data_IF_153186003987
#
_entry.id   IF_153186003987
#
_cell.length_a   1.000
_cell.length_b   1.000
_cell.length_c   1.000
_cell.angle_alpha   90.00
_cell.angle_beta   90.00
_cell.angle_gamma   90.00
#
_symmetry.space_group_name_H-M   'P 1'
#
loop_
_entity.id
_entity.type
_entity.pdbx_description
1 polymer ?
#
# COMPACT_ATOMS: atom_id res chain seq x y z
N UNK A 1 -12.85 -9.67 22.95
CA UNK A 1 -12.96 -8.89 21.48
C UNK A 1 -13.13 -7.57 21.96
N UNK A 2 -14.31 -7.05 22.80
CA UNK A 2 -14.79 -5.92 22.72
C UNK A 2 -13.35 -4.68 23.46
N UNK A 3 -13.09 -5.19 24.22
CA UNK A 3 -11.79 -4.42 25.00
C UNK A 3 -10.63 -3.94 24.02
N UNK A 4 -10.18 -5.25 23.16
CA UNK A 4 -8.86 -4.89 22.09
C UNK A 4 -9.23 -3.95 21.34
N UNK A 5 -10.62 -4.33 20.55
CA UNK A 5 -11.09 -3.55 19.09
C UNK A 5 -11.40 -1.99 20.23
N UNK A 6 -12.17 -2.16 20.96
CA UNK A 6 -12.20 -0.50 21.16
C UNK A 6 -10.91 0.08 22.10
N UNK A 7 -9.85 -0.28 22.45
CA UNK A 7 -8.63 -0.10 22.46
C UNK A 7 -8.07 0.54 21.64
N UNK A 8 -7.86 -0.07 20.48
CA UNK A 8 -7.52 0.15 18.84
C UNK A 8 -8.16 1.36 18.47
N UNK A 9 -9.69 1.84 18.66
CA UNK A 9 -10.30 2.54 17.66
C UNK A 9 -10.32 3.88 18.98
N UNK A 10 -9.66 3.61 20.38
CA UNK A 10 -9.29 4.91 20.96
C UNK A 10 -8.20 5.59 20.28
N UNK A 11 -6.97 4.18 20.22
CA UNK A 11 -5.84 5.00 19.82
C UNK A 11 -6.03 5.71 18.26
N UNK A 12 -7.13 5.55 17.68
CA UNK A 12 -7.33 5.88 15.75
C UNK A 12 -7.08 7.74 15.73
N UNK A 13 -7.99 8.32 16.87
CA UNK A 13 -7.96 9.82 16.70
C UNK A 13 -6.41 10.08 17.04
N UNK A 14 -5.74 9.97 18.35
CA UNK A 14 -4.95 10.39 18.49
C UNK A 14 -3.29 9.84 17.36
N UNK A 15 -3.61 8.68 16.80
CA UNK A 15 -2.11 8.55 15.35
C UNK A 15 -3.06 9.51 14.49
N UNK A 16 -3.74 9.58 13.81
CA UNK A 16 -4.75 10.44 12.82
C UNK A 16 -4.60 12.48 13.67
N UNK A 17 -4.52 12.42 14.60
CA UNK A 17 -4.36 14.00 15.18
C UNK A 17 -2.45 13.89 14.83
N UNK A 18 -1.91 12.93 15.51
CA UNK A 18 -0.05 13.34 15.50
C UNK A 18 0.26 13.27 14.04
N UNK A 19 -0.55 12.86 12.91
CA UNK A 19 -0.04 12.31 11.82
C UNK A 19 -0.49 13.85 11.44
N UNK A 20 -2.12 14.21 11.36
CA UNK A 20 -1.92 15.86 10.60
C UNK A 20 -1.40 16.96 11.04
N UNK A 21 -0.81 16.91 12.69
CA UNK A 21 0.06 17.84 13.26
C UNK A 21 1.70 17.84 12.57
N UNK A 22 2.04 16.61 12.36
CA UNK A 22 3.12 16.03 11.35
C UNK A 22 3.35 16.57 10.00
N UNK A 23 2.08 16.59 9.21
CA UNK A 23 1.97 16.78 8.10
C UNK A 23 1.82 18.37 8.20
N UNK A 24 1.53 19.46 8.70
CA UNK A 24 1.18 20.44 9.09
C UNK A 24 2.35 20.84 9.25
N UNK A 25 3.45 20.74 9.93
CA UNK A 25 4.39 20.94 10.32
C UNK A 25 5.47 20.87 9.07
N UNK A 26 5.01 19.62 8.22
CA UNK A 26 5.92 19.43 7.28
C UNK A 26 5.89 20.23 6.35
N UNK A 27 4.47 20.46 6.00
CA UNK A 27 4.12 21.74 4.94
C UNK A 27 4.72 23.40 5.44
N UNK A 28 4.94 23.13 7.01
CA UNK A 28 5.44 24.84 7.01
C UNK A 28 6.72 24.75 7.02
N UNK A 29 7.91 23.72 7.40
CA UNK A 29 9.27 23.33 6.85
C UNK A 29 9.65 23.72 5.48
N UNK A 30 8.85 23.52 4.62
CA UNK A 30 9.16 23.92 3.35
C UNK A 30 9.70 25.41 2.86
N UNK A 31 10.58 25.37 2.31
CA UNK A 31 10.57 27.05 2.35
C UNK A 31 10.23 27.98 1.41
N UNK A 32 9.27 28.83 1.38
CA UNK A 32 8.15 29.29 0.84
C UNK A 32 7.19 30.36 1.49
N UNK A 33 7.13 31.31 0.35
CA UNK A 33 5.67 31.78 1.20
C UNK A 33 4.29 31.50 0.73
N UNK A 34 3.48 30.37 1.24
CA UNK A 34 2.30 30.27 0.92
C UNK A 34 1.31 30.78 0.21
N UNK A 35 1.57 31.91 0.60
CA UNK A 35 0.67 33.02 -0.47
C UNK A 35 0.82 33.63 -1.71
N UNK A 36 2.33 33.21 -1.77
CA UNK A 36 2.82 32.89 -3.45
C UNK A 36 2.98 31.84 -4.08
N UNK A 37 2.96 30.61 -3.29
CA UNK A 37 2.56 29.54 -4.20
C UNK A 37 1.23 29.45 -4.35
N UNK A 38 0.25 29.58 -4.04
CA UNK A 38 -0.89 29.84 -4.25
C UNK A 38 -1.44 30.80 -5.37
N UNK A 39 -1.00 32.43 -5.17
CA UNK A 39 -1.30 33.40 -6.14
C UNK A 39 -0.55 33.39 -7.30
N UNK A 40 0.65 32.23 -7.22
CA UNK A 40 1.66 32.34 -8.43
C UNK A 40 3.06 33.29 -8.32
N UNK A 41 4.27 32.89 -8.26
CA UNK A 41 5.38 33.94 -8.05
C UNK A 41 5.60 35.07 -8.26
N UNK A 42 4.56 35.63 -9.65
CA UNK A 42 4.73 37.08 -10.54
C UNK A 42 3.93 37.51 -9.66
N UNK A 43 2.94 37.42 -8.68
CA UNK A 43 1.38 37.61 -8.17
C UNK A 43 1.47 39.09 -7.92
N UNK A 44 0.99 40.33 -8.00
CA UNK A 44 0.87 41.78 -6.95
C UNK A 44 0.91 41.35 -5.76
N UNK A 45 1.44 42.17 -4.33
CA UNK A 45 1.89 42.00 -2.78
C UNK A 45 0.51 42.39 -2.76
N UNK A 46 -0.44 42.65 -3.41
CA UNK A 46 -1.97 43.03 -2.80
C UNK A 46 -2.73 41.32 -2.84
N UNK A 47 -2.40 40.99 -3.62
CA UNK A 47 -3.18 39.31 -4.29
C UNK A 47 -2.79 38.82 -2.58
N UNK A 48 -1.04 38.75 -2.99
CA UNK A 48 -0.58 37.65 -1.93
C UNK A 48 -0.54 37.80 -0.31
N UNK A 49 -1.39 39.31 -0.34
CA UNK A 49 -1.30 39.42 1.61
C UNK A 49 -3.06 39.09 1.33
N UNK A 50 -3.98 39.51 0.43
CA UNK A 50 -5.33 38.88 0.57
C UNK A 50 -5.47 37.57 0.77
N UNK A 51 -4.64 37.00 0.10
CA UNK A 51 -4.72 35.22 0.31
C UNK A 51 -4.06 35.06 1.26
N UNK A 52 -3.07 35.98 2.15
CA UNK A 52 -2.39 35.38 3.19
C UNK A 52 -3.18 35.61 4.66
N UNK A 53 -4.19 36.89 4.33
CA UNK A 53 -5.54 37.05 5.57
C UNK A 53 -6.33 36.02 5.33
N UNK A 54 -6.78 36.12 4.22
CA UNK A 54 -8.05 34.90 3.97
C UNK A 54 -7.45 33.58 4.43
N UNK A 55 -6.44 33.20 4.38
CA UNK A 55 -6.07 31.57 4.62
C UNK A 55 -6.00 31.31 5.98
N UNK A 56 -5.70 32.75 6.95
CA UNK A 56 -4.81 32.86 8.17
C UNK A 56 -3.65 32.53 8.24
N UNK A 57 -2.74 32.55 7.44
CA UNK A 57 -1.03 32.73 7.52
C UNK A 57 -0.33 33.72 8.06
N UNK A 58 -1.27 34.65 8.18
CA UNK A 58 -0.83 35.75 9.05
C UNK A 58 -1.18 35.51 10.81
N UNK A 59 -1.35 34.30 11.11
CA UNK A 59 -1.92 34.16 12.30
C UNK A 59 -0.76 33.87 13.25
N UNK A 60 -0.66 33.35 14.36
CA UNK A 60 0.34 32.30 15.25
C UNK A 60 0.15 31.13 14.84
N UNK A 61 0.98 30.29 14.98
CA UNK A 61 0.81 28.88 14.12
C UNK A 61 -0.04 28.19 14.64
N UNK A 62 0.01 28.15 16.32
CA UNK A 62 -1.25 27.60 16.94
C UNK A 62 -2.22 27.45 16.73
N UNK A 63 -3.15 29.05 16.20
CA UNK A 63 -4.12 29.37 15.51
C UNK A 63 -4.91 29.01 14.04
N UNK A 64 -2.96 28.99 13.00
CA UNK A 64 -3.10 28.21 11.89
C UNK A 64 -3.67 26.84 11.60
N UNK A 65 -2.90 26.06 12.58
CA UNK A 65 -3.18 24.53 13.14
C UNK A 65 -4.80 24.26 13.78
N UNK A 66 -5.35 24.95 14.74
CA UNK A 66 -6.35 24.72 15.02
C UNK A 66 -7.43 25.49 13.36
N UNK A 67 -7.33 26.54 13.00
CA UNK A 67 -8.27 26.62 11.21
C UNK A 67 -7.71 25.02 10.33
N UNK A 68 -6.64 24.49 10.12
CA UNK A 68 -6.41 23.31 9.39
C UNK A 68 -6.72 22.32 10.02
N UNK A 69 -6.76 21.75 11.30
CA UNK A 69 -7.73 21.38 11.87
C UNK A 69 -9.46 20.94 11.68
N UNK A 70 -9.86 22.41 11.76
CA UNK A 70 -11.27 22.83 11.48
C UNK A 70 -11.47 22.40 10.34
N UNK A 71 -11.01 22.88 9.22
CA UNK A 71 -11.59 21.93 7.60
C UNK A 71 -11.09 20.44 7.75
N UNK A 72 -10.18 20.00 8.15
CA UNK A 72 -10.13 18.53 8.04
C UNK A 72 -11.01 17.86 8.39
N UNK A 73 -11.52 18.24 9.78
CA UNK A 73 -12.91 17.39 10.50
C UNK A 73 -14.22 17.35 9.88
N UNK A 74 -14.06 18.27 8.49
CA UNK A 74 -15.38 18.52 7.91
C UNK A 74 -14.82 18.43 6.75
N UNK A 75 -13.87 17.39 5.94
CA UNK A 75 -13.20 16.64 5.02
C UNK A 75 -13.08 17.56 3.79
N UNK A 76 -12.71 18.63 4.27
CA UNK A 76 -12.01 19.96 3.49
C UNK A 76 -10.85 19.76 3.24
N UNK A 77 -10.10 19.05 2.45
CA UNK A 77 -8.81 19.10 2.15
C UNK A 77 -8.00 20.32 1.68
N UNK A 78 -8.82 21.11 0.83
CA UNK A 78 -8.13 22.24 0.28
C UNK A 78 -8.66 21.86 -1.19
N UNK A 79 -8.16 22.78 -2.01
CA UNK A 79 -8.06 22.41 -3.31
C UNK A 79 -6.59 23.35 -4.31
N UNK A 80 -6.55 22.31 -5.26
CA UNK A 80 -4.97 22.69 -6.11
C UNK A 80 -5.85 23.75 -7.21
N UNK A 81 -4.40 24.62 -6.95
CA UNK A 81 -4.64 25.90 -7.63
C UNK A 81 -3.91 25.51 -9.27
N UNK A 82 -2.74 24.71 -9.26
CA UNK A 82 -2.82 24.27 -11.00
C UNK A 82 -3.66 23.28 -11.77
N UNK A 83 -4.69 23.03 -10.99
CA UNK A 83 -5.56 21.89 -11.52
C UNK A 83 -7.09 22.71 -11.58
N UNK A 84 -6.90 23.92 -11.78
CA UNK A 84 -8.48 24.50 -11.90
C UNK A 84 -9.27 24.50 -10.78
N UNK A 85 -8.97 24.79 -9.64
CA UNK A 85 -9.30 25.24 -8.63
C UNK A 85 -10.06 23.76 -8.16
N UNK A 86 -10.32 22.51 -8.64
CA UNK A 86 -10.44 21.31 -8.10
C UNK A 86 -10.10 20.91 -6.84
N UNK A 87 -11.22 20.02 -6.48
CA UNK A 87 -10.92 20.08 -5.16
C UNK A 87 -9.94 18.97 -5.16
N UNK A 88 -8.81 19.39 -3.95
CA UNK A 88 -8.25 17.89 -3.74
C UNK A 88 -8.86 16.66 -3.29
N UNK A 89 -9.95 16.28 -2.06
CA UNK A 89 -10.84 15.59 -2.38
C UNK A 89 -11.43 14.61 -3.27
N UNK A 90 -11.33 15.27 -4.47
CA UNK A 90 -11.80 14.96 -6.07
C UNK A 90 -11.15 14.16 -6.86
N UNK A 91 -9.73 14.74 -6.49
CA UNK A 91 -8.70 14.26 -7.29
C UNK A 91 -7.85 12.58 -6.68
N UNK A 92 -7.78 12.71 -5.22
CA UNK A 92 -7.73 11.78 -4.31
C UNK A 92 -8.58 10.20 -4.57
N UNK A 93 -9.75 11.05 -4.81
CA UNK A 93 -10.83 9.79 -5.03
C UNK A 93 -10.96 9.31 -6.22
N UNK A 94 -10.20 9.66 -7.14
CA UNK A 94 -9.13 9.05 -8.33
C UNK A 94 -8.61 8.28 -8.46
N UNK A 95 -7.43 8.66 -7.80
CA UNK A 95 -5.88 8.14 -7.21
C UNK A 95 -5.84 7.14 -6.51
N UNK A 96 -6.52 6.81 -5.73
CA UNK A 96 -6.16 6.33 -4.43
C UNK A 96 -6.67 4.65 -4.69
N UNK A 97 -7.86 4.58 -5.65
CA UNK A 97 -7.94 3.53 -5.70
C UNK A 97 -6.99 2.50 -6.85
N UNK A 98 -6.48 3.36 -7.82
CA UNK A 98 -5.57 2.67 -8.31
C UNK A 98 -3.93 2.53 -7.41
N UNK A 99 -3.80 3.25 -6.89
CA UNK A 99 -2.72 2.40 -5.51
C UNK A 99 -3.35 1.33 -5.16
N UNK A 100 -4.69 1.73 -4.44
CA UNK A 100 -4.55 0.07 -3.85
C UNK A 100 -4.89 -1.27 -4.59
N UNK A 101 -5.39 -0.54 -5.94
CA UNK A 101 -5.34 -1.90 -6.57
C UNK A 101 -4.09 -2.24 -7.29
N UNK A 102 -3.10 -1.39 -7.62
CA UNK A 102 -1.42 -2.17 -7.65
C UNK A 102 -0.87 -3.16 -6.35
N UNK A 103 -0.99 -2.63 -5.35
CA UNK A 103 -1.08 -2.60 -4.01
C UNK A 103 -1.18 -4.28 -3.89
N UNK A 104 -2.87 -4.53 -4.17
CA UNK A 104 -3.28 -5.70 -3.69
C UNK A 104 -3.03 -6.81 -4.98
N UNK A 105 -2.95 -6.49 -6.03
CA UNK A 105 -2.23 -7.18 -6.84
C UNK A 105 -0.39 -8.10 -6.50
N UNK A 106 0.22 -7.02 -6.51
CA UNK A 106 1.23 -6.80 -5.79
C UNK A 106 1.51 -8.21 -4.44
N UNK A 107 0.45 -7.84 -3.73
CA UNK A 107 0.29 -8.49 -2.47
C UNK A 107 -0.38 -9.83 -2.92
N UNK A 108 -1.46 -9.71 -3.65
CA UNK A 108 -1.65 -11.69 -4.34
C UNK A 108 -0.50 -12.07 -5.19
N UNK A 109 0.68 -11.33 -5.99
CA UNK A 109 1.99 -12.09 -6.21
C UNK A 109 2.85 -12.97 -5.66
N UNK A 110 3.30 -11.78 -4.53
CA UNK A 110 3.89 -11.92 -3.19
C UNK A 110 3.43 -12.85 -2.37
N UNK A 111 2.17 -13.15 -1.76
CA UNK A 111 1.09 -14.38 -1.44
C UNK A 111 1.68 -15.49 -1.77
N UNK A 112 1.41 -15.58 -3.38
CA UNK A 112 1.21 -16.73 -3.69
C UNK A 112 2.48 -17.78 -3.93
N UNK A 113 3.46 -16.40 -5.04
CA UNK A 113 5.27 -16.86 -4.69
C UNK A 113 5.65 -17.20 -3.64
N UNK A 114 5.48 -15.89 -2.44
CA UNK A 114 6.31 -16.56 -1.35
C UNK A 114 5.73 -17.63 -0.79
N UNK A 115 4.43 -18.03 -0.73
CA UNK A 115 3.94 -19.38 0.00
C UNK A 115 4.36 -20.44 -0.77
N UNK A 116 4.76 -20.61 -2.09
CA UNK A 116 5.22 -21.56 -3.27
C UNK A 116 6.70 -21.86 -2.73
N UNK A 117 7.06 -20.63 -2.97
CA UNK A 117 8.77 -21.19 -2.86
C UNK A 117 9.10 -21.35 -1.11
N UNK A 118 8.15 -21.10 0.10
CA UNK A 118 8.83 -21.11 1.36
C UNK A 118 8.16 -22.71 1.59
N UNK A 119 6.98 -22.85 0.99
CA UNK A 119 6.80 -24.21 1.31
C UNK A 119 7.52 -25.11 0.62
N UNK A 120 8.05 -25.29 -0.73
CA UNK A 120 9.31 -26.14 -1.68
C UNK A 120 10.11 -25.84 -0.74
N UNK A 121 10.81 -24.40 -0.19
CA UNK A 121 12.26 -24.40 0.64
C UNK A 121 11.91 -25.42 2.00
N UNK A 122 11.13 -25.39 2.66
CA UNK A 122 10.65 -26.25 3.82
C UNK A 122 10.92 -27.34 3.73
N UNK A 123 9.83 -28.12 2.89
CA UNK A 123 9.54 -29.27 2.36
C UNK A 123 10.74 -30.25 1.71
N UNK A 124 11.67 -29.42 0.80
CA UNK A 124 13.38 -29.99 0.36
C UNK A 124 14.15 -29.25 1.20
N UNK A 125 14.36 -29.23 2.39
CA UNK A 125 15.08 -28.57 3.20
C UNK A 125 16.33 -29.32 3.05
N UNK A 126 17.21 -28.16 3.07
CA UNK A 126 19.05 -28.82 2.77
C UNK A 126 18.98 -29.49 1.45
N UNK A 127 18.32 -29.49 0.60
CA UNK A 127 18.45 -29.88 -1.06
C UNK A 127 18.71 -28.22 -1.85
N UNK A 128 19.25 -28.70 -3.48
CA UNK A 128 19.18 -27.86 -3.99
C UNK A 128 17.90 -26.93 -4.17
N UNK A 129 16.78 -27.33 -4.55
CA UNK A 129 15.31 -26.66 -4.24
C UNK A 129 15.33 -25.87 -3.25
N UNK A 130 15.37 -26.40 -1.81
CA UNK A 130 15.63 -25.18 -0.78
C UNK A 130 16.27 -23.83 -1.32
N UNK A 131 17.59 -24.06 -1.71
CA UNK A 131 18.68 -23.08 -2.05
C UNK A 131 18.32 -22.52 -3.26
N UNK A 132 17.68 -23.12 -4.08
CA UNK A 132 17.47 -22.17 -5.27
C UNK A 132 15.94 -21.28 -4.83
N UNK A 133 15.17 -21.83 -4.05
CA UNK A 133 13.56 -21.27 -4.16
C UNK A 133 14.05 -20.19 -2.91
N UNK A 134 15.20 -19.99 -1.93
CA UNK A 134 15.45 -19.04 -1.28
C UNK A 134 16.59 -18.30 -2.26
N UNK A 135 17.29 -18.40 -3.36
CA UNK A 135 18.47 -17.91 -4.07
C UNK A 135 17.24 -16.68 -4.93
N UNK A 136 15.91 -17.08 -5.54
CA UNK A 136 14.88 -16.75 -6.08
C UNK A 136 14.67 -16.00 -5.70
N UNK A 137 14.06 -16.05 -4.37
CA UNK A 137 13.34 -15.35 -3.19
C UNK A 137 14.10 -13.79 -3.14
N UNK A 138 15.44 -13.99 -2.52
CA UNK A 138 16.26 -13.29 -1.94
C UNK A 138 16.41 -12.10 -3.15
N UNK A 139 16.65 -12.71 -4.45
CA UNK A 139 17.85 -11.96 -6.15
C UNK A 139 16.89 -10.65 -5.81
N UNK A 140 15.36 -10.72 -5.76
CA UNK A 140 14.29 -9.26 -5.78
C UNK A 140 14.51 -8.40 -4.85
N UNK A 141 14.87 -8.76 -3.97
CA UNK A 141 15.51 -7.57 -2.87
C UNK A 141 16.91 -7.20 -2.54
N UNK A 142 17.80 -8.01 -3.40
CA UNK A 142 19.09 -7.53 -4.08
C UNK A 142 18.84 -5.96 -4.45
N UNK A 143 18.04 -5.85 -5.16
CA UNK A 143 17.89 -5.00 -6.72
C UNK A 143 17.09 -4.03 -6.29
N UNK A 144 17.93 -2.60 -6.82
CA UNK A 144 16.60 -1.35 -6.06
C UNK A 144 15.22 -1.18 -7.01
N UNK A 145 14.23 -1.34 -6.32
CA UNK A 145 12.76 -1.50 -6.73
C UNK A 145 12.86 -0.88 -8.37
N UNK A 146 13.17 0.74 -8.12
CA UNK A 146 13.04 1.16 -9.59
C UNK A 146 13.63 0.29 -10.91
N UNK A 147 15.07 0.19 -10.38
CA UNK A 147 16.05 -0.17 -11.31
C UNK A 147 15.38 -1.79 -11.65
N UNK A 148 14.81 -2.75 -10.82
CA UNK A 148 14.36 -3.76 -11.47
C UNK A 148 13.28 -3.35 -12.26
N UNK A 149 12.63 -2.29 -12.13
CA UNK A 149 10.76 -1.70 -12.97
C UNK A 149 11.95 -1.54 -14.39
N UNK A 150 12.52 -0.71 -14.18
CA UNK A 150 13.45 -0.31 -15.70
C UNK A 150 14.05 -1.91 -16.21
N UNK A 151 14.47 -2.75 -15.83
CA UNK A 151 14.87 -3.90 -16.48
C UNK A 151 13.87 -4.99 -16.97
N UNK A 152 12.56 -4.86 -16.51
CA UNK A 152 11.25 -5.70 -16.66
C UNK A 152 10.82 -4.67 -17.75
N UNK A 153 10.64 -3.71 -18.03
CA UNK A 153 9.98 -2.77 -18.79
C UNK A 153 11.01 -3.14 -20.42
N UNK A 154 12.82 -3.24 -19.97
CA UNK A 154 13.74 -3.67 -21.21
C UNK A 154 13.60 -5.03 -21.73
N UNK A 155 13.07 -5.80 -21.27
CA UNK A 155 13.01 -7.53 -20.63
C UNK A 155 11.48 -7.15 -21.74
N UNK A 156 10.48 -6.92 -21.43
CA UNK A 156 9.37 -7.37 -21.67
C UNK A 156 8.36 -6.74 -22.15
N UNK A 157 9.10 -5.24 -22.40
CA UNK A 157 8.36 -3.97 -23.34
C UNK A 157 7.41 -3.85 -24.11
N UNK A 158 8.36 -4.86 -25.31
CA UNK A 158 7.73 -5.46 -26.43
C UNK A 158 6.54 -6.42 -26.30
N UNK A 159 6.15 -6.97 -25.27
CA UNK A 159 5.43 -7.62 -25.43
C UNK A 159 4.43 -7.44 -23.97
N UNK A 160 4.80 -6.33 -22.95
CA UNK A 160 3.11 -5.91 -22.38
C UNK A 160 3.66 -4.38 -22.18
N UNK A 161 2.44 -3.58 -21.48
CA UNK A 161 2.42 -2.47 -21.65
C UNK A 161 3.90 -2.02 -20.64
N UNK A 162 3.87 -0.88 -21.16
CA UNK A 162 5.25 0.13 -19.95
C UNK A 162 4.85 1.04 -19.46
N UNK A 163 3.51 1.26 -19.46
CA UNK A 163 2.83 2.64 -18.96
C UNK A 163 1.35 2.81 -19.24
N UNK A 164 0.50 3.23 -17.90
CA UNK A 164 -0.42 3.86 -17.58
C UNK A 164 -1.45 2.59 -17.08
N UNK A 165 -2.56 2.50 -16.59
CA UNK A 165 -3.09 1.56 -16.16
C UNK A 165 -4.27 0.92 -17.26
N UNK A 166 -3.96 1.66 -18.09
CA UNK A 166 -5.31 0.82 -19.31
C UNK A 166 -4.66 1.76 -21.00
N UNK A 167 -5.21 1.41 -21.30
CA UNK A 167 -4.66 1.85 -23.50
C UNK A 167 -5.61 2.98 -23.44
N UNK A 168 -5.14 3.97 -24.25
CA UNK A 168 -5.67 5.38 -24.19
C UNK A 168 -7.21 5.26 -25.30
N UNK A 169 -7.60 3.90 -25.94
CA UNK A 169 -8.89 3.87 -26.47
C UNK A 169 -9.63 2.99 -26.03
N UNK A 170 -9.24 2.60 -24.52
CA UNK A 170 -10.87 1.82 -23.32
C UNK A 170 -10.85 3.32 -22.94
N UNK A 171 -12.17 2.88 -22.31
CA UNK A 171 -13.07 3.93 -21.53
C UNK A 171 -13.96 2.71 -20.79
N UNK A 172 -13.30 2.47 -20.09
CA UNK A 172 -14.09 1.89 -18.58
C UNK A 172 -15.45 2.74 -17.53
N UNK A 173 -16.54 2.36 -17.66
CA UNK A 173 -17.47 3.14 -16.71
C UNK A 173 -16.66 3.57 -15.06
N UNK A 174 -16.76 4.64 -15.23
CA UNK A 174 -16.28 5.28 -13.59
C UNK A 174 -17.14 5.24 -12.82
N UNK A 175 -17.57 3.68 -11.95
CA UNK A 175 -18.18 3.04 -10.94
C UNK A 175 -17.93 2.68 -9.77
N UNK A 176 -16.74 2.30 -9.71
CA UNK A 176 -15.47 2.08 -8.47
C UNK A 176 -14.19 2.80 -8.63
N UNK A 177 -13.91 3.06 -9.40
CA UNK A 177 -12.14 3.53 -8.89
C UNK A 177 -11.74 2.67 -9.51
N UNK A 178 -11.50 1.51 -9.59
CA UNK A 178 -10.78 0.73 -9.27
C UNK A 178 -10.59 -0.20 -11.27
N UNK A 179 -9.72 0.04 -11.68
CA UNK A 179 -9.53 -0.21 -13.36
C UNK A 179 -10.03 -1.70 -13.66
N UNK A 180 -9.53 -2.40 -12.46
CA UNK A 180 -9.99 -4.23 -13.00
C UNK A 180 -10.91 -4.49 -12.89
N UNK A 181 -11.95 -3.53 -11.91
CA UNK A 181 -13.27 -4.16 -11.29
C UNK A 181 -13.92 -3.35 -12.92
N UNK A 182 -13.79 -2.21 -12.74
CA UNK A 182 -15.00 -1.48 -13.73
C UNK A 182 -14.43 -2.25 -15.31
N UNK A 183 -13.14 -2.27 -15.91
CA UNK A 183 -13.23 -3.21 -16.92
C UNK A 183 -14.00 -4.60 -16.96
N UNK A 184 -14.12 -5.31 -15.90
CA UNK A 184 -14.73 -6.66 -15.74
C UNK A 184 -16.61 -6.20 -15.11
N UNK A 185 -16.48 -5.18 -14.90
CA UNK A 185 -18.21 -4.84 -14.64
C UNK A 185 -18.85 -4.30 -16.12
N UNK A 186 -17.74 -4.05 -16.92
CA UNK A 186 -18.05 -3.42 -18.38
C UNK A 186 -18.79 -4.21 -19.43
N UNK A 187 -18.38 -5.58 -19.29
CA UNK A 187 -18.38 -7.03 -19.96
C UNK A 187 -18.06 -7.10 -21.29
N UNK A 188 -16.27 -5.85 -21.31
CA UNK A 188 -15.46 -5.95 -22.35
C UNK A 188 -14.38 -7.36 -22.25
N UNK A 189 -14.01 -8.18 -22.55
CA UNK A 189 -13.13 -9.02 -22.24
C UNK A 189 -11.83 -8.75 -22.86
N UNK A 190 -11.86 -7.94 -23.60
CA UNK A 190 -10.44 -7.41 -24.19
C UNK A 190 -9.66 -6.60 -23.31
N UNK A 191 -11.13 -5.35 -22.74
CA UNK A 191 -10.56 -4.05 -21.94
C UNK A 191 -10.18 -4.55 -21.05
N UNK A 192 -10.68 -5.94 -19.85
CA UNK A 192 -10.13 -6.37 -18.96
C UNK A 192 -8.60 -7.09 -19.12
N UNK A 193 -8.68 -7.82 -20.08
CA UNK A 193 -7.48 -8.12 -20.63
C UNK A 193 -6.31 -7.18 -20.80
N UNK A 194 -6.39 -6.21 -21.53
CA UNK A 194 -5.80 -4.84 -21.25
C UNK A 194 -5.26 -4.21 -19.75
N UNK A 195 -6.02 -4.30 -18.85
CA UNK A 195 -6.07 -3.79 -17.84
C UNK A 195 -5.24 -5.03 -16.84
N UNK A 196 -5.45 -6.08 -16.65
CA UNK A 196 -4.86 -7.19 -16.33
C UNK A 196 -3.09 -6.62 -16.79
N UNK A 197 -2.82 -7.01 -18.19
CA UNK A 197 -1.50 -6.49 -19.15
C UNK A 197 -0.69 -5.41 -18.16
N UNK A 198 -1.46 -4.38 -18.33
CA UNK A 198 -1.19 -2.92 -17.15
C UNK A 198 -0.74 -3.42 -15.95
N UNK A 199 -1.02 -3.85 -15.20
CA UNK A 199 -1.06 -4.07 -13.53
C UNK A 199 0.13 -5.20 -13.71
N UNK A 200 0.31 -5.86 -14.49
CA UNK A 200 0.99 -7.15 -14.68
C UNK A 200 2.73 -6.81 -13.89
N UNK A 201 3.39 -5.85 -15.03
CA UNK A 201 4.70 -5.74 -14.72
C UNK A 201 5.15 -4.97 -13.72
N UNK A 202 4.39 -3.79 -12.91
CA UNK A 202 4.22 -3.01 -11.99
C UNK A 202 3.99 -4.17 -10.72
N UNK A 203 3.17 -4.86 -10.99
CA UNK A 203 2.71 -5.63 -9.77
C UNK A 203 3.95 -6.58 -9.31
N UNK A 204 4.49 -7.15 -10.27
CA UNK A 204 5.45 -8.02 -10.46
C UNK A 204 6.66 -7.51 -9.75
N UNK A 205 7.30 -6.11 -10.11
CA UNK A 205 8.13 -5.53 -9.49
C UNK A 205 8.00 -5.26 -8.35
N UNK A 206 6.64 -4.54 -7.43
CA UNK A 206 6.67 -4.27 -6.34
C UNK A 206 6.33 -5.50 -5.55
N UNK A 207 6.08 -6.06 -5.85
CA UNK A 207 5.63 -7.86 -4.87
C UNK A 207 7.25 -8.09 -4.84
N UNK A 208 8.48 -7.77 -5.05
CA UNK A 208 9.71 -8.68 -4.54
C UNK A 208 10.31 -8.50 -3.44
N UNK A 209 10.18 -7.49 -2.68
CA UNK A 209 10.18 -7.02 -1.72
C UNK A 209 9.52 -8.46 -0.46
N UNK A 210 8.05 -7.88 -0.84
CA UNK A 210 6.92 -9.16 0.61
C UNK A 210 7.03 -10.24 0.17
N UNK A 211 7.44 -10.51 -1.41
CA UNK A 211 7.26 -12.02 -1.55
C UNK A 211 8.57 -12.84 -1.42
N UNK A 212 9.59 -12.06 -1.13
CA UNK A 212 10.76 -12.63 -0.60
C UNK A 212 10.59 -12.97 1.21
N UNK A 213 10.09 -11.64 1.97
CA UNK A 213 9.93 -11.74 2.95
C UNK A 213 9.09 -13.07 3.81
N UNK A 214 7.73 -12.76 3.03
CA UNK A 214 6.94 -14.07 2.92
C UNK A 214 7.41 -15.44 2.45
N UNK A 215 8.31 -15.74 1.44
CA UNK A 215 8.86 -16.75 1.60
C UNK A 215 9.66 -17.30 2.90
N UNK A 216 10.70 -16.51 3.61
CA UNK A 216 11.33 -16.73 4.49
C UNK A 216 10.78 -17.00 5.50
N UNK A 217 9.70 -16.00 6.38
CA UNK A 217 8.76 -16.70 6.87
C UNK A 217 8.10 -17.89 7.58
N UNK A 218 7.48 -18.02 5.48
CA UNK A 218 6.67 -19.24 4.95
C UNK A 218 7.61 -20.48 5.63
N UNK A 219 8.83 -20.22 5.08
CA UNK A 219 9.54 -21.16 5.28
C UNK A 219 10.31 -22.06 7.07
N UNK A 220 10.58 -20.99 7.49
CA UNK A 220 10.62 -20.98 9.11
C UNK A 220 9.19 -21.61 10.30
N UNK A 221 8.11 -20.76 9.78
CA UNK A 221 7.23 -21.89 9.98
C UNK A 221 6.83 -22.60 9.92
N UNK A 222 6.99 -23.62 8.77
CA UNK A 222 6.53 -24.84 8.09
C UNK A 222 7.61 -25.59 8.74
N UNK A 223 9.33 -25.35 8.76
CA UNK A 223 10.20 -26.30 9.11
C UNK A 223 10.15 -26.61 10.47
N UNK A 224 9.01 -25.17 11.65
CA UNK A 224 9.12 -25.84 13.00
C UNK A 224 7.74 -26.10 12.88
N UNK A 225 6.83 -26.30 12.35
CA UNK A 225 5.80 -27.22 12.63
C UNK A 225 5.74 -28.59 11.63
N UNK A 226 6.82 -28.69 10.67
CA UNK A 226 6.56 -30.25 10.21
C UNK A 226 7.55 -30.61 10.86
N UNK A 227 8.62 -30.43 12.23
CA UNK A 227 8.96 -30.83 12.86
C UNK A 227 8.48 -31.49 14.31
N UNK A 228 6.85 -30.71 13.98
CA UNK A 228 6.09 -30.89 15.60
C UNK A 228 5.13 -32.39 15.79
N UNK A 229 5.04 -33.23 16.99
CA UNK A 229 5.00 -34.44 16.83
C UNK A 229 3.33 -35.03 16.59
N UNK A 230 2.69 -33.59 16.51
CA UNK A 230 0.97 -34.04 15.67
C UNK A 230 1.56 -34.36 14.27
N UNK A 231 2.22 -33.73 13.77
CA UNK A 231 2.57 -34.31 12.16
C UNK A 231 3.00 -35.44 12.28
N UNK A 232 4.08 -35.89 13.39
CA UNK A 232 4.29 -37.30 12.96
C UNK A 232 3.34 -38.21 13.24
N UNK A 233 2.23 -37.71 14.31
CA UNK A 233 1.16 -38.79 14.56
C UNK A 233 0.05 -38.55 13.22
N UNK A 234 0.23 -37.29 12.29
CA UNK A 234 -0.52 -37.52 11.23
C UNK A 234 0.16 -38.56 9.81
N UNK A 235 1.28 -38.54 10.43
CA UNK A 235 1.99 -39.78 9.15
C UNK A 235 2.11 -40.66 9.35
N UNK A 236 2.15 -41.38 10.62
CA UNK A 236 1.92 -42.47 11.30
C UNK A 236 0.38 -43.06 11.13
N UNK A 237 -1.14 -42.18 10.93
CA UNK A 237 -2.41 -42.74 10.68
C UNK A 237 -2.45 -42.79 8.98
N UNK A 238 -1.32 -42.12 8.13
CA UNK A 238 -1.35 -42.51 7.05
C UNK A 238 -2.02 -41.33 5.84
N UNK A 239 -1.52 -40.68 6.63
CA UNK A 239 -1.94 -38.94 5.73
C UNK A 239 -0.92 -38.85 4.82
N UNK A 240 -1.81 -38.36 3.81
CA UNK A 240 -0.76 -38.04 2.51
C UNK A 240 -0.15 -36.99 2.49
N UNK A 241 1.60 -36.94 2.04
CA UNK A 241 2.27 -36.12 2.00
C UNK A 241 1.89 -34.25 1.96
N UNK A 242 0.84 -34.50 0.78
CA UNK A 242 0.29 -33.34 0.29
C UNK A 242 -0.67 -32.82 1.41
N UNK A 243 -1.67 -33.17 1.86
CA UNK A 243 -2.55 -33.18 3.07
C UNK A 243 -1.30 -32.83 4.43
N UNK A 244 -0.35 -33.16 4.76
CA UNK A 244 0.34 -33.24 5.42
C UNK A 244 0.57 -31.64 5.49
N UNK A 245 1.17 -31.27 4.39
CA UNK A 245 2.17 -30.11 4.56
C UNK A 245 0.81 -29.09 4.04
N UNK A 246 -0.01 -29.16 3.18
CA UNK A 246 -1.25 -27.86 2.79
C UNK A 246 -2.13 -28.10 3.56
N UNK A 247 -2.79 -29.16 4.88
CA UNK A 247 -3.79 -29.07 5.93
C UNK A 247 -3.11 -29.07 7.34
N UNK A 248 -2.44 -30.02 7.44
CA UNK A 248 -1.63 -29.70 8.74
C UNK A 248 -0.70 -28.86 9.03
N UNK A 249 0.26 -28.72 7.93
CA UNK A 249 1.37 -27.75 8.58
C UNK A 249 1.07 -26.40 8.49
N UNK A 250 0.50 -26.40 6.58
CA UNK A 250 0.62 -24.81 6.20
C UNK A 250 -0.25 -24.02 7.43
N UNK A 251 -1.72 -24.38 8.11
CA UNK A 251 -2.75 -24.00 8.43
C UNK A 251 -2.26 -23.38 9.79
N UNK A 252 -1.51 -24.19 10.40
CA UNK A 252 -0.71 -24.22 11.77
C UNK A 252 0.37 -22.83 11.67
N UNK A 253 1.32 -22.91 10.17
CA UNK A 253 2.05 -21.73 9.77
C UNK A 253 1.75 -20.16 9.95
N UNK A 254 0.43 -20.41 9.61
CA UNK A 254 -0.21 -19.47 9.20
C UNK A 254 -0.30 -17.96 9.42
N UNK A 255 -0.51 -18.26 10.68
CA UNK A 255 -0.31 -17.24 12.04
C UNK A 255 0.49 -16.11 11.18
N UNK A 256 2.13 -16.23 11.96
CA UNK A 256 3.29 -15.26 11.59
C UNK A 256 3.26 -15.06 9.79
N UNK A 257 2.56 -15.97 8.83
CA UNK A 257 2.61 -15.42 7.47
C UNK A 257 1.52 -14.12 7.25
N UNK A 258 0.33 -14.36 7.95
CA UNK A 258 -0.56 -13.12 8.41
C UNK A 258 -0.30 -11.61 8.81
N UNK A 259 0.49 -11.90 10.05
CA UNK A 259 1.15 -11.55 10.99
C UNK A 259 1.85 -10.06 9.39
N UNK A 260 2.45 -10.96 8.71
CA UNK A 260 3.63 -10.80 7.94
C UNK A 260 3.15 -9.15 6.75
N UNK A 261 1.73 -10.00 6.39
CA UNK A 261 0.92 -9.53 5.17
C UNK A 261 0.39 -8.42 5.67
N UNK A 262 -0.12 -8.18 6.91
CA UNK A 262 -0.92 -6.79 7.29
C UNK A 262 0.55 -5.63 7.35
N UNK A 263 1.57 -6.10 7.77
CA UNK A 263 2.39 -5.54 7.82
C UNK A 263 3.06 -5.35 6.63
N UNK A 264 3.16 -5.70 5.61
CA UNK A 264 3.47 -5.86 4.17
C UNK A 264 3.00 -5.07 3.26
N UNK A 265 1.42 -4.80 3.87
CA UNK A 265 0.60 -3.71 3.02
C UNK A 265 0.55 -2.58 3.29
N UNK A 266 0.78 -2.03 4.13
CA UNK A 266 1.20 -0.80 4.84
C UNK A 266 2.30 0.16 4.29
N UNK A 267 3.38 -1.13 4.58
CA UNK A 267 4.45 -0.54 3.70
C UNK A 267 4.55 -0.30 1.70
N UNK A 268 3.52 -1.15 1.25
CA UNK A 268 3.71 -0.95 -0.24
C UNK A 268 2.77 -0.07 -0.14
N UNK A 269 1.62 0.42 0.36
CA UNK A 269 0.60 1.69 0.26
C UNK A 269 1.78 3.04 0.33
N UNK A 270 2.67 3.00 0.96
CA UNK A 270 3.81 4.06 1.17
C UNK A 270 4.69 4.12 -0.15
N UNK A 271 5.80 2.87 -0.18
CA UNK A 271 6.52 2.20 -1.12
C UNK A 271 6.25 2.08 -2.49
N UNK A 272 4.83 2.76 -2.96
CA UNK A 272 4.51 2.08 -4.24
C UNK A 272 4.74 3.48 -5.75
N UNK A 273 5.33 4.37 -4.82
CA UNK A 273 5.69 6.24 -5.77
C UNK A 273 6.76 5.59 -6.55
N UNK A 274 7.52 4.96 -6.44
CA UNK A 274 8.39 4.81 -7.33
C UNK A 274 7.96 3.63 -8.21
N UNK A 275 7.91 2.45 -8.01
CA UNK A 275 7.09 1.73 -9.09
C UNK A 275 5.83 2.37 -9.72
N UNK A 276 5.33 3.60 -9.17
CA UNK A 276 4.45 4.01 -9.79
C UNK A 276 4.75 5.01 -11.00
N UNK A 277 6.04 5.74 -10.71
CA UNK A 277 6.78 6.67 -11.18
C UNK A 277 7.32 5.41 -12.69
N UNK A 278 8.02 5.12 -12.11
CA UNK A 278 8.67 3.84 -13.18
C UNK A 278 7.68 3.86 -14.57
N UNK A 279 6.39 3.23 -14.31
CA UNK A 279 5.54 2.33 -15.07
C UNK A 279 4.34 3.58 -15.65
N UNK A 280 4.24 4.78 -15.13
CA UNK A 280 3.01 5.89 -15.06
C UNK A 280 1.96 5.39 -14.92
N UNK A 281 2.08 4.72 -13.62
CA UNK A 281 0.67 4.15 -13.38
C UNK A 281 0.12 5.74 -12.43
N UNK A 282 -1.05 5.93 -12.71
CA UNK A 282 -2.16 7.09 -12.35
C UNK A 282 -2.44 6.58 -10.80
N UNK A 283 -1.27 6.71 -9.95
CA UNK A 283 -1.99 6.09 -8.65
C UNK A 283 -1.75 7.93 -7.71
N UNK A 284 -1.51 7.35 -6.32
CA UNK A 284 -1.49 8.48 -5.13
C UNK A 284 0.26 8.78 -5.39
N UNK A 285 1.25 8.33 -5.71
CA UNK A 285 2.75 8.16 -5.48
C UNK A 285 2.43 9.03 -6.26
N UNK A 286 2.53 8.88 -7.88
CA UNK A 286 2.67 9.87 -8.98
C UNK A 286 1.83 11.54 -8.37
N UNK A 287 0.92 11.00 -8.38
CA UNK A 287 0.23 12.52 -7.57
C UNK A 287 0.59 13.17 -6.56
N UNK A 288 1.75 12.82 -5.27
CA UNK A 288 2.37 13.51 -4.36
C UNK A 288 3.37 13.63 -5.27
N UNK A 289 4.30 12.99 -6.34
CA UNK A 289 5.57 13.50 -6.68
C UNK A 289 4.78 14.93 -7.56
N UNK A 290 4.27 14.53 -8.60
CA UNK A 290 3.43 15.88 -8.94
C UNK A 290 3.21 17.54 -8.74
N UNK A 291 2.66 17.06 -7.59
CA UNK A 291 2.34 18.17 -6.47
C UNK A 291 3.63 18.62 -6.10
N UNK A 292 4.17 18.45 -5.45
CA UNK A 292 5.93 18.39 -4.84
C UNK A 292 6.95 19.03 -5.88
N UNK A 293 6.77 18.78 -7.34
CA UNK A 293 7.00 19.23 -8.21
C UNK A 293 6.83 20.57 -8.44
N UNK A 294 5.09 20.89 -8.50
CA UNK A 294 4.90 21.67 -8.81
C UNK A 294 4.16 22.90 -7.40
N UNK A 295 4.82 22.49 -6.53
CA UNK A 295 4.77 23.12 -5.00
C UNK A 295 3.13 23.49 -4.42
N UNK A 296 2.27 22.55 -4.13
CA UNK A 296 0.91 22.13 -3.93
C UNK A 296 0.40 21.83 -2.72
N UNK A 297 0.90 22.80 -1.78
CA UNK A 297 1.12 22.23 -0.44
C UNK A 297 -0.58 21.60 0.06
N UNK A 298 -1.61 21.62 -0.32
CA UNK A 298 -2.76 21.42 0.27
C UNK A 298 -2.97 19.88 -0.47
N UNK A 299 -2.57 19.90 -1.81
CA UNK A 299 -2.12 18.60 -2.42
C UNK A 299 -1.68 17.38 -1.63
N UNK A 300 -0.43 18.19 -1.49
CA UNK A 300 0.82 16.72 -0.94
C UNK A 300 -0.27 16.84 0.80
N UNK A 301 -0.52 17.80 1.39
CA UNK A 301 -0.81 17.18 2.96
C UNK A 301 -1.91 16.39 2.95
N UNK A 302 -3.07 16.93 1.52
CA UNK A 302 -4.33 16.06 1.53
C UNK A 302 -3.74 14.69 1.52
N UNK A 303 -3.17 14.36 -0.01
CA UNK A 303 -2.44 13.14 0.02
C UNK A 303 -1.57 12.61 1.18
N UNK A 304 -1.13 13.00 1.59
CA UNK A 304 -0.18 12.07 2.77
C UNK A 304 -0.99 11.56 3.97
N UNK A 305 -1.99 12.85 4.29
CA UNK A 305 -3.10 12.45 5.21
C UNK A 305 -4.20 11.32 5.30
N UNK A 306 -4.46 11.31 4.09
CA UNK A 306 -5.40 10.45 3.02
C UNK A 306 -4.66 8.76 3.42
N UNK A 307 -3.42 8.66 2.77
CA UNK A 307 -2.42 7.74 3.21
C UNK A 307 -2.25 7.30 4.00
N UNK A 308 -1.85 7.86 5.05
CA UNK A 308 -1.61 7.45 6.69
C UNK A 308 -3.48 7.21 7.26
N UNK A 309 -4.47 7.87 6.80
CA UNK A 309 -6.00 7.17 7.25
C UNK A 309 -5.94 5.35 6.97
N UNK A 310 -5.38 5.56 5.38
CA UNK A 310 -5.51 4.42 4.68
C UNK A 310 -4.89 3.20 5.55
N UNK A 311 -3.45 3.17 5.55
CA UNK A 311 -2.60 2.92 6.58
C UNK A 311 -3.14 2.50 7.92
N UNK A 312 -3.77 3.57 8.28
CA UNK A 312 -4.29 2.92 10.05
C UNK A 312 -5.64 2.14 9.61
N UNK A 313 -6.25 2.38 8.58
CA UNK A 313 -7.49 1.70 8.27
C UNK A 313 -7.45 0.44 8.00
N UNK A 314 -6.28 -0.04 7.15
CA UNK A 314 -5.68 -1.31 6.61
C UNK A 314 -5.53 -2.19 7.50
N UNK A 315 -4.36 -1.65 8.93
CA UNK A 315 -3.46 -1.97 10.20
C UNK A 315 -4.62 -2.27 10.94
N UNK A 316 -5.82 -1.23 10.82
CA UNK A 316 -7.11 -1.79 11.74
C UNK A 316 -7.85 -2.98 11.62
N UNK A 317 -8.13 -3.81 10.03
CA UNK A 317 -8.41 -4.35 9.19
C UNK A 317 -7.59 -5.68 9.73
N UNK A 318 -6.91 -5.59 9.42
CA UNK A 318 -5.66 -6.64 9.72
C UNK A 318 -5.42 -7.08 11.23
N UNK A 319 -5.57 -6.18 12.02
CA UNK A 319 -5.96 -6.94 13.42
C UNK A 319 -6.92 -7.28 14.10
N UNK A 320 -8.21 -7.15 13.28
CA UNK A 320 -9.58 -7.60 13.46
C UNK A 320 -9.36 -9.09 12.65
N UNK A 321 -8.70 -8.94 11.39
CA UNK A 321 -8.82 -10.45 10.91
C UNK A 321 -7.76 -11.18 11.67
N UNK A 322 -6.58 -10.90 12.76
CA UNK A 322 -5.90 -11.93 13.17
C UNK A 322 -7.06 -12.37 14.81
N UNK A 323 -7.76 -11.42 15.72
CA UNK A 323 -8.80 -11.62 16.12
C UNK A 323 -9.57 -12.99 15.90
N UNK A 324 -10.12 -13.26 14.42
CA UNK A 324 -10.53 -14.42 14.27
C UNK A 324 -9.80 -15.47 13.57
N UNK A 325 -8.52 -15.19 13.74
CA UNK A 325 -7.44 -17.01 13.22
C UNK A 325 -6.95 -17.63 14.53
N UNK A 326 -6.73 -16.39 15.04
CA UNK A 326 -5.94 -17.10 16.74
C UNK A 326 -7.33 -16.62 17.36
N UNK A 327 -8.05 -17.54 18.22
CA UNK A 327 -8.83 -17.52 19.06
C UNK A 327 -8.22 -17.80 20.64
N UNK A 328 -6.74 -17.68 20.75
CA UNK A 328 -6.26 -17.50 21.98
C UNK A 328 -5.83 -16.22 22.52
N UNK A 329 -5.64 -14.88 21.63
CA UNK A 329 -5.62 -13.50 21.84
C UNK A 329 -7.30 -13.05 22.54
N UNK A 330 -8.00 -14.30 22.29
CA UNK A 330 -9.35 -13.88 23.18
C UNK A 330 -9.28 -13.61 24.57
N UNK A 331 -8.27 -14.28 25.54
CA UNK A 331 -8.10 -14.64 27.02
C UNK A 331 -7.27 -14.12 27.27
N UNK A 332 -6.88 -13.02 26.68
CA UNK A 332 -5.67 -11.73 27.47
C UNK A 332 -5.12 -12.66 28.64
N UNK A 333 -4.00 -13.04 28.15
CA UNK A 333 -3.08 -13.64 29.98
C UNK A 333 -2.14 -12.16 29.56
N UNK A 334 -1.50 -11.42 30.25
CA UNK A 334 -0.13 -11.06 30.18
C UNK A 334 0.45 -11.90 29.64
N UNK A 335 1.31 -11.94 29.15
CA UNK A 335 2.94 -12.56 29.12
C UNK A 335 3.49 -11.85 29.34
N UNK A 336 4.42 -12.18 30.78
CA UNK A 336 5.53 -12.17 31.64
C UNK A 336 6.83 -11.61 30.91
#
# INVERSE_FOLDING_TARGET
>A
MTPYILRRLMFLPVVLWAVSLIVFVLMRAVPGDPAAAIAGEKAPREVRDRIRRERGFDRPIPVQYGLYMGRLLRGDLGESFKHSNEKVSTQIARKLPHTIELTLAAMAVALAGGLLLGILSAVYKGGWIDAASMTVALAGVSVPVFWLGLLFILAFGSMLPVSGNLDANYFPPDRTGFVLIDTLLSGNGAMFLDAVRHVLMPALVLSTIPLAMTARITRASMLEVLGSDYIRTARAKGASPSRVVLVHALRNAALPIVTLLGLEFGYLLGGAVLTETVFDWDGMGTYILSSVRETEYESIGGAVLVLACTFVGVNLVVDLLYSFIDPRIRHGSPQA
#
